data_IF_216671368140
#
_entry.id   IF_216671368140
#
_cell.length_a   1.000
_cell.length_b   1.000
_cell.length_c   1.000
_cell.angle_alpha   90.00
_cell.angle_beta   90.00
_cell.angle_gamma   90.00
#
_symmetry.space_group_name_H-M   'P 1'
#
loop_
_entity.id
_entity.type
_entity.pdbx_description
1 polymer ?
#
# COMPACT_ATOMS: atom_id res chain seq x y z
N UNK A 1 -54.56 10.35 0.10
CA UNK A 1 -53.35 10.34 -0.28
C UNK A 1 -52.48 9.90 0.81
N UNK A 2 -52.04 8.72 0.58
CA UNK A 2 -50.68 8.66 1.21
C UNK A 2 -49.38 9.34 0.47
N UNK A 3 -48.48 9.81 0.89
CA UNK A 3 -47.29 10.42 0.79
C UNK A 3 -46.15 9.05 0.91
N UNK A 4 -45.99 8.41 -0.16
CA UNK A 4 -44.69 7.49 -0.18
C UNK A 4 -43.67 8.15 -0.23
N UNK A 5 -42.57 8.26 1.57
CA UNK A 5 -41.83 8.52 1.62
C UNK A 5 -40.62 7.77 0.89
N UNK A 6 -39.79 8.24 -0.15
CA UNK A 6 -38.60 8.10 -0.55
C UNK A 6 -37.69 7.39 0.40
N UNK A 7 -37.27 6.06 0.13
CA UNK A 7 -35.83 5.57 1.12
C UNK A 7 -34.95 5.25 0.08
N UNK A 8 -34.36 6.29 0.13
CA UNK A 8 -32.85 6.12 -1.12
C UNK A 8 -31.81 7.60 -0.68
N UNK A 9 -31.41 7.43 0.33
CA UNK A 9 -30.72 8.27 1.04
C UNK A 9 -29.68 7.72 2.11
N UNK A 10 -29.68 6.37 2.59
CA UNK A 10 -29.09 5.82 3.66
C UNK A 10 -28.03 5.38 3.12
N UNK A 11 -28.16 4.19 1.78
CA UNK A 11 -27.23 3.45 1.22
C UNK A 11 -25.26 4.03 0.44
N UNK A 12 -24.91 4.62 0.49
CA UNK A 12 -23.86 5.40 -0.52
C UNK A 12 -22.79 5.46 1.04
N UNK A 13 -22.74 5.82 2.24
CA UNK A 13 -21.86 5.94 3.07
C UNK A 13 -21.51 4.78 3.42
N UNK A 14 -22.20 3.28 2.84
CA UNK A 14 -21.04 2.08 3.84
C UNK A 14 -20.25 1.58 2.49
N UNK A 15 -20.31 2.04 1.58
CA UNK A 15 -19.74 1.11 0.35
C UNK A 15 -18.46 1.33 -0.18
N UNK A 16 -17.94 2.42 0.60
CA UNK A 16 -16.26 3.43 1.55
C UNK A 16 -15.94 2.44 2.40
N UNK A 17 -16.86 2.67 3.37
CA UNK A 17 -16.42 2.06 5.06
C UNK A 17 -15.18 0.59 4.77
N UNK A 18 -14.22 0.96 5.77
CA UNK A 18 -12.76 0.01 5.87
C UNK A 18 -13.28 -0.61 6.98
N UNK A 19 -13.74 -2.58 7.17
CA UNK A 19 -13.76 -2.84 8.36
C UNK A 19 -13.32 -2.84 9.74
N UNK A 20 -13.53 -2.88 10.69
CA UNK A 20 -13.19 -2.68 11.82
C UNK A 20 -11.32 -3.53 11.99
N UNK A 21 -11.87 -4.80 11.75
CA UNK A 21 -11.22 -5.71 11.81
C UNK A 21 -9.67 -4.78 10.66
N UNK A 22 -9.99 -5.04 9.89
CA UNK A 22 -8.95 -4.84 8.98
C UNK A 22 -8.10 -3.21 9.58
N UNK A 23 -8.87 -2.40 9.95
CA UNK A 23 -8.28 -1.24 10.37
C UNK A 23 -7.41 -1.66 12.00
N UNK A 24 -8.21 -2.34 12.36
CA UNK A 24 -7.24 -2.47 13.76
C UNK A 24 -6.05 -3.38 13.29
N UNK A 25 -6.11 -3.99 12.24
CA UNK A 25 -4.90 -5.19 12.00
C UNK A 25 -4.07 -3.78 11.57
N UNK A 26 -4.33 -3.21 10.52
CA UNK A 26 -3.59 -2.32 10.21
C UNK A 26 -2.85 -1.40 11.24
N UNK A 27 -3.73 -0.81 11.81
CA UNK A 27 -3.15 0.24 12.82
C UNK A 27 -1.98 -0.68 14.14
N UNK A 28 -2.31 -2.23 14.11
CA UNK A 28 -1.07 -3.06 15.08
C UNK A 28 0.24 -2.84 14.12
N UNK A 29 0.19 -3.42 12.59
CA UNK A 29 1.09 -2.94 11.93
C UNK A 29 2.02 -1.68 11.63
N UNK A 30 1.25 -0.37 12.15
CA UNK A 30 2.02 0.18 11.65
C UNK A 30 2.18 1.06 12.92
N UNK A 31 1.63 0.84 14.29
CA UNK A 31 2.23 1.80 15.58
C UNK A 31 3.61 1.33 15.90
N UNK A 32 4.18 -0.03 15.74
CA UNK A 32 5.91 -0.18 15.67
C UNK A 32 6.53 0.78 15.95
N UNK A 33 6.09 1.30 14.11
CA UNK A 33 6.90 2.13 13.27
C UNK A 33 6.43 3.59 13.52
N UNK A 34 5.78 4.03 14.40
CA UNK A 34 4.88 5.25 14.63
C UNK A 34 6.04 5.59 16.22
N UNK A 35 5.81 4.60 16.79
CA UNK A 35 5.92 5.02 18.46
C UNK A 35 7.53 4.51 18.31
N UNK A 36 8.41 4.11 17.72
CA UNK A 36 9.53 3.97 17.53
C UNK A 36 9.98 3.07 18.66
N UNK A 37 9.40 2.02 19.07
CA UNK A 37 9.53 0.84 19.73
C UNK A 37 9.86 -0.36 19.17
N UNK A 38 10.74 -1.33 19.71
CA UNK A 38 10.92 -2.59 19.23
C UNK A 38 11.13 -3.16 17.92
N UNK A 39 12.81 -3.18 17.62
CA UNK A 39 13.28 -3.46 16.22
C UNK A 39 12.18 -5.03 15.68
N UNK A 40 11.97 -5.83 16.70
CA UNK A 40 11.76 -7.21 16.13
C UNK A 40 10.29 -6.84 15.76
N UNK A 41 9.23 -5.80 16.56
CA UNK A 41 7.84 -5.76 16.30
C UNK A 41 7.78 -5.03 14.18
N UNK A 42 8.84 -4.50 14.26
CA UNK A 42 9.11 -3.82 12.60
C UNK A 42 9.04 -4.70 11.66
N UNK A 43 10.31 -6.12 12.24
CA UNK A 43 10.44 -6.93 11.13
C UNK A 43 9.08 -7.84 11.17
N UNK A 44 8.78 -8.07 12.05
CA UNK A 44 6.98 -8.91 12.01
C UNK A 44 6.13 -8.58 11.20
N UNK A 45 5.63 -7.49 11.34
CA UNK A 45 4.83 -6.43 10.77
C UNK A 45 5.45 -6.41 9.19
N UNK A 46 6.58 -6.20 9.16
CA UNK A 46 7.01 -6.43 7.62
C UNK A 46 6.72 -7.76 7.14
N UNK A 47 7.13 -8.53 7.99
CA UNK A 47 6.78 -10.22 7.02
C UNK A 47 5.23 -9.97 7.20
N UNK A 48 4.29 -9.87 7.86
CA UNK A 48 3.16 -9.55 7.67
C UNK A 48 2.50 -8.67 6.81
N UNK A 49 3.00 -7.67 6.03
CA UNK A 49 2.17 -7.00 5.50
C UNK A 49 2.68 -7.78 3.63
N UNK A 50 3.88 -8.16 3.34
CA UNK A 50 4.26 -8.96 2.55
C UNK A 50 3.18 -10.39 2.28
N UNK A 51 3.14 -10.82 3.49
CA UNK A 51 2.10 -12.09 3.27
C UNK A 51 0.90 -11.92 2.83
N UNK A 52 0.23 -10.50 3.81
CA UNK A 52 -0.95 -10.53 4.05
C UNK A 52 -1.57 -9.87 2.47
N UNK A 53 -0.59 -8.86 1.81
CA UNK A 53 -1.09 -8.18 1.12
C UNK A 53 -0.36 -8.04 -0.51
N UNK A 54 0.43 -8.95 -0.47
CA UNK A 54 1.58 -9.16 -1.38
C UNK A 54 0.75 -10.22 -1.81
N UNK A 55 0.77 -11.51 -1.17
CA UNK A 55 0.57 -13.10 -1.45
C UNK A 55 -0.35 -13.32 -1.16
N UNK A 56 -1.48 -12.57 -0.55
CA UNK A 56 -2.61 -12.82 -0.10
C UNK A 56 -2.94 -14.36 0.53
N UNK A 57 -2.06 -14.55 1.49
CA UNK A 57 -2.21 -15.31 2.50
C UNK A 57 -2.57 -14.99 3.57
N UNK A 58 -3.76 -15.40 3.63
CA UNK A 58 -4.97 -15.21 4.76
C UNK A 58 -4.47 -16.59 6.60
N UNK A 59 -4.53 -17.43 5.84
CA UNK A 59 -3.99 -18.30 6.77
C UNK A 59 -3.19 -18.16 7.66
N UNK A 60 -3.77 -18.60 9.49
CA UNK A 60 -2.71 -18.20 10.78
C UNK A 60 -3.49 -16.74 11.30
N UNK A 61 -4.32 -16.31 10.37
CA UNK A 61 -5.04 -14.73 11.41
C UNK A 61 -6.18 -15.00 12.06
N UNK A 62 -6.68 -14.08 12.35
CA UNK A 62 -7.77 -14.36 13.34
C UNK A 62 -9.14 -14.78 12.30
N UNK A 63 -10.33 -15.39 12.56
CA UNK A 63 -11.72 -15.93 12.06
C UNK A 63 -12.13 -14.66 11.42
N UNK A 64 -12.14 -13.31 12.17
CA UNK A 64 -12.59 -12.22 12.21
C UNK A 64 -12.10 -11.39 11.17
N UNK A 65 -10.49 -11.24 10.94
CA UNK A 65 -9.83 -10.61 10.10
C UNK A 65 -10.34 -11.34 8.96
N UNK A 66 -10.14 -12.14 8.85
CA UNK A 66 -10.31 -13.11 7.35
C UNK A 66 -11.77 -12.85 6.52
N UNK A 67 -12.69 -13.22 7.42
CA UNK A 67 -13.95 -12.44 7.06
C UNK A 67 -13.91 -11.27 6.79
N UNK A 68 -13.45 -10.31 7.12
CA UNK A 68 -13.71 -8.51 7.00
C UNK A 68 -12.93 -8.51 5.52
N UNK A 69 -11.33 -9.11 5.38
CA UNK A 69 -10.93 -9.36 4.18
C UNK A 69 -11.33 -9.41 2.96
N UNK A 70 -12.27 -10.80 3.13
CA UNK A 70 -12.85 -11.36 2.35
C UNK A 70 -14.54 -10.75 2.15
N UNK A 71 -14.89 -9.86 2.61
CA UNK A 71 -15.89 -8.71 2.33
C UNK A 71 -15.67 -7.56 1.88
N UNK A 72 -14.62 -7.40 1.19
CA UNK A 72 -13.86 -6.17 0.31
C UNK A 72 -13.18 -6.57 -0.72
N UNK A 73 -13.36 -6.18 -1.89
CA UNK A 73 -12.63 -6.64 -3.17
C UNK A 73 -11.25 -6.20 -2.73
N UNK A 74 -10.39 -6.80 -3.94
CA UNK A 74 -9.12 -6.81 -3.13
C UNK A 74 -8.25 -5.52 -3.36
N UNK A 75 -8.67 -4.78 -4.33
CA UNK A 75 -8.36 -3.49 -4.53
C UNK A 75 -8.83 -2.38 -3.10
N UNK A 76 -9.68 -2.34 -2.53
CA UNK A 76 -10.20 -1.89 -1.54
C UNK A 76 -9.32 -2.21 -0.42
N UNK A 77 -8.43 -3.31 -0.19
CA UNK A 77 -8.05 -3.86 1.08
C UNK A 77 -6.26 -3.52 0.52
N UNK A 78 -5.97 -3.06 -0.69
CA UNK A 78 -4.79 -3.17 -0.93
C UNK A 78 -4.94 -1.36 -0.86
N UNK A 79 -5.92 -0.52 -0.96
CA UNK A 79 -5.73 1.01 -1.04
C UNK A 79 -6.07 0.95 0.82
N UNK A 80 -6.50 0.38 1.07
CA UNK A 80 -6.54 0.69 2.75
C UNK A 80 -5.55 0.18 3.50
N UNK A 81 -4.17 -0.44 3.06
CA UNK A 81 -2.99 -0.99 3.47
C UNK A 81 -1.95 0.31 2.55
N UNK A 82 -2.09 0.91 1.78
CA UNK A 82 -1.12 1.76 1.07
C UNK A 82 -0.55 2.59 2.04
N UNK A 83 -1.52 3.64 2.56
CA UNK A 83 -0.88 4.91 3.59
C UNK A 83 -0.68 4.19 4.81
N UNK A 84 -0.48 2.89 5.44
CA UNK A 84 0.33 2.38 6.45
C UNK A 84 1.25 2.13 6.15
N UNK A 85 1.69 1.66 4.79
CA UNK A 85 3.27 0.96 4.02
C UNK A 85 3.94 2.41 3.61
N UNK A 86 3.28 2.90 2.97
CA UNK A 86 3.89 4.30 3.04
C UNK A 86 4.63 4.90 4.61
N UNK A 87 3.41 4.93 5.44
CA UNK A 87 4.27 5.45 7.33
C UNK A 87 5.54 4.43 7.63
N UNK A 88 5.21 2.89 7.23
CA UNK A 88 6.56 2.08 8.06
C UNK A 88 7.38 1.94 6.77
N UNK A 89 7.35 2.23 5.73
CA UNK A 89 8.77 2.62 4.72
C UNK A 89 9.43 4.25 4.92
N UNK A 90 8.14 5.15 4.70
CA UNK A 90 9.24 6.04 5.46
C UNK A 90 10.01 6.42 6.76
N UNK A 91 9.46 5.55 8.12
CA UNK A 91 10.50 5.21 9.06
C UNK A 91 11.28 4.71 8.96
N UNK A 92 11.38 3.73 8.22
CA UNK A 92 12.75 3.19 8.38
C UNK A 92 13.70 3.55 7.13
N UNK A 93 13.24 4.39 6.41
CA UNK A 93 14.11 5.01 5.33
C UNK A 93 14.90 6.52 6.13
N UNK A 94 13.98 7.28 6.81
CA UNK A 94 14.64 7.65 7.80
C UNK A 94 15.32 7.57 8.96
N UNK A 95 14.92 6.28 9.77
CA UNK A 95 15.94 5.67 10.64
C UNK A 95 16.94 5.59 9.86
N UNK A 96 17.24 4.56 9.14
CA UNK A 96 18.52 4.21 8.14
C UNK A 96 19.10 5.80 7.84
N UNK A 97 18.86 6.95 7.50
CA UNK A 97 19.27 8.18 7.05
C UNK A 97 19.86 9.08 8.17
N UNK A 98 19.43 8.81 9.81
CA UNK A 98 19.74 9.24 10.64
C UNK A 98 21.02 8.55 11.85
N UNK A 99 20.65 7.12 11.21
CA UNK A 99 21.75 5.99 11.79
C UNK A 99 22.91 5.65 11.68
N UNK A 100 22.41 5.24 9.85
CA UNK A 100 23.81 4.69 9.09
C UNK A 100 23.09 4.81 7.61
N UNK A 101 23.44 6.07 7.02
CA UNK A 101 22.81 6.06 5.78
C UNK A 101 23.65 4.99 4.15
N UNK A 102 24.79 4.19 4.79
CA UNK A 102 25.25 3.44 3.92
C UNK A 102 25.13 1.95 4.41
N UNK A 103 23.96 1.78 5.45
CA UNK A 103 23.38 0.34 6.21
C UNK A 103 22.90 -0.23 4.77
N UNK A 104 23.25 -0.94 4.78
CA UNK A 104 22.21 -2.34 3.78
C UNK A 104 21.01 -2.27 4.10
N UNK A 105 19.89 -2.58 3.55
CA UNK A 105 18.54 -3.07 3.98
C UNK A 105 18.97 -4.40 4.90
N UNK A 106 18.10 -4.33 5.19
CA UNK A 106 17.88 -5.98 6.28
C UNK A 106 17.03 -6.57 5.53
N UNK A 107 16.53 -7.72 6.02
CA UNK A 107 15.63 -9.03 5.17
C UNK A 107 14.18 -8.17 5.29
N UNK A 108 13.98 -7.59 6.33
CA UNK A 108 12.40 -6.87 6.74
C UNK A 108 12.40 -5.95 5.90
N UNK A 109 13.36 -4.98 5.80
CA UNK A 109 13.25 -3.73 5.07
C UNK A 109 12.97 -3.87 3.83
N UNK A 110 13.81 -4.79 3.17
CA UNK A 110 13.63 -5.43 1.56
C UNK A 110 12.42 -5.95 1.64
N UNK A 111 11.74 -7.04 1.95
CA UNK A 111 10.48 -6.99 2.13
C UNK A 111 9.07 -6.01 2.17
N UNK A 112 9.50 -5.01 2.95
CA UNK A 112 8.82 -3.87 2.99
C UNK A 112 8.77 -2.68 2.19
N UNK A 113 9.83 -2.46 1.57
CA UNK A 113 10.24 -1.58 0.19
C UNK A 113 9.67 -2.50 -0.95
N UNK A 114 9.46 -3.91 -1.04
CA UNK A 114 8.92 -4.63 -2.08
C UNK A 114 7.41 -4.36 -2.08
N UNK A 115 7.24 -4.35 -0.74
CA UNK A 115 5.67 -4.32 -0.68
C UNK A 115 4.83 -3.26 -0.86
N UNK A 116 5.70 -2.14 -0.68
CA UNK A 116 5.35 -0.43 -1.17
C UNK A 116 5.53 -0.52 -2.99
N UNK A 117 6.55 -1.23 -3.35
CA UNK A 117 6.87 -1.24 -5.18
C UNK A 117 5.53 -2.00 -5.56
N UNK A 118 5.23 -3.37 -5.02
CA UNK A 118 4.00 -4.12 -5.34
C UNK A 118 2.96 -3.12 -5.53
N UNK A 119 2.52 -2.34 -4.35
CA UNK A 119 1.27 -1.56 -4.06
C UNK A 119 1.33 -0.39 -5.63
N UNK A 120 2.47 -0.46 -5.36
CA UNK A 120 2.57 1.32 -6.80
C UNK A 120 2.60 0.57 -8.00
N UNK A 121 3.33 -0.25 -8.50
CA UNK A 121 3.43 -0.78 -9.81
C UNK A 121 2.24 -2.03 -10.37
N UNK A 122 1.90 -3.19 -9.61
CA UNK A 122 1.97 -4.54 -9.88
C UNK A 122 0.60 -4.76 -9.47
N UNK A 123 -0.25 -3.67 -8.67
CA UNK A 123 -1.12 -4.45 -7.95
C UNK A 123 -2.67 -4.09 -8.33
N UNK A 124 -2.42 -2.71 -8.64
CA UNK A 124 -3.54 -2.94 -9.90
C UNK A 124 -3.96 -3.41 -11.29
N UNK A 125 -2.91 -4.34 -12.02
CA UNK A 125 -2.99 -5.11 -12.61
C UNK A 125 -3.46 -6.56 -12.31
N UNK A 126 -2.49 -7.17 -10.57
CA UNK A 126 -2.88 -8.47 -10.45
C UNK A 126 -4.37 -8.54 -9.47
N UNK A 127 -4.80 -7.13 -9.05
CA UNK A 127 -6.56 -6.88 -8.82
C UNK A 127 -7.06 -7.29 -9.98
N UNK A 128 -7.10 -6.69 -11.24
CA UNK A 128 -7.71 -6.91 -12.20
C UNK A 128 -8.13 -8.23 -12.67
N UNK A 129 -6.64 -8.82 -12.98
CA UNK A 129 -6.66 -10.06 -13.46
C UNK A 129 -7.29 -11.43 -12.62
N UNK A 130 -7.63 -11.14 -11.08
CA UNK A 130 -8.12 -11.90 -10.69
C UNK A 130 -9.47 -11.41 -9.85
N UNK A 131 -10.38 -10.89 -10.62
CA UNK A 131 -11.87 -10.31 -11.32
C UNK A 131 -11.98 -10.85 -11.66
N UNK A 132 -13.58 -11.38 -11.74
CA UNK A 132 -14.08 -12.49 -12.13
C UNK A 132 -15.12 -11.39 -13.47
N UNK A 133 -14.74 -11.87 -15.12
CA UNK A 133 -15.00 -10.74 -16.23
C UNK A 133 -16.39 -10.31 -16.19
N UNK A 134 -16.24 -9.22 -15.73
CA UNK A 134 -17.66 -8.24 -15.68
C UNK A 134 -17.05 -7.70 -16.93
N UNK A 135 -18.77 -7.61 -17.49
CA UNK A 135 -18.37 -6.73 -19.07
C UNK A 135 -18.06 -5.78 -19.01
N UNK A 136 -17.18 -5.74 -20.41
CA UNK A 136 -15.73 -4.45 -20.87
C UNK A 136 -16.06 -3.47 -21.00
N UNK A 137 -17.47 -2.43 -19.88
CA UNK A 137 -17.71 -1.14 -20.42
C UNK A 137 -17.54 -0.62 -19.03
N UNK A 138 -16.59 -0.33 -17.93
CA UNK A 138 -16.55 0.22 -16.85
C UNK A 138 -15.02 0.24 -16.33
N UNK A 139 -13.87 -0.58 -16.76
CA UNK A 139 -12.37 -0.82 -16.43
C UNK A 139 -11.25 0.05 -16.53
N UNK A 140 -11.86 1.33 -17.20
CA UNK A 140 -10.45 1.95 -17.37
C UNK A 140 -9.90 3.28 -16.22
N UNK A 141 -10.64 2.97 -15.40
CA UNK A 141 -10.25 3.82 -14.24
C UNK A 141 -10.17 2.81 -12.86
N UNK A 142 -10.50 2.18 -12.66
CA UNK A 142 -11.07 1.14 -11.64
C UNK A 142 -10.01 0.59 -10.42
N UNK A 143 -8.81 0.73 -11.13
CA UNK A 143 -7.50 0.93 -10.33
C UNK A 143 -6.88 1.68 -10.28
N UNK A 144 -7.44 2.98 -9.59
CA UNK A 144 -6.30 4.17 -8.98
C UNK A 144 -6.29 4.38 -7.52
N UNK A 145 -5.19 5.09 -7.04
CA UNK A 145 -4.77 5.40 -5.60
C UNK A 145 -5.85 6.58 -5.10
N UNK A 146 -6.43 6.89 -3.91
CA UNK A 146 -6.60 8.30 -4.23
C UNK A 146 -5.54 8.96 -3.77
N UNK A 147 -6.09 10.54 -4.60
CA UNK A 147 -5.33 11.37 -4.18
C UNK A 147 -3.95 12.03 -2.98
N UNK A 148 -5.26 11.56 -1.91
CA UNK A 148 -4.83 12.42 -0.63
C UNK A 148 -3.40 10.75 -0.62
N UNK A 149 -3.17 9.36 -0.86
CA UNK A 149 -2.76 8.78 -0.49
C UNK A 149 -1.03 8.43 -1.30
N UNK A 150 -1.22 9.59 -2.89
CA UNK A 150 -0.64 9.77 -3.57
C UNK A 150 0.54 10.82 -3.05
N UNK A 151 -0.51 11.97 -2.50
CA UNK A 151 0.37 13.14 -1.34
C UNK A 151 0.74 12.66 0.24
N UNK A 152 0.12 11.77 0.54
CA UNK A 152 0.97 11.84 1.68
C UNK A 152 2.60 10.65 1.22
N UNK A 153 2.35 10.02 0.48
CA UNK A 153 3.38 8.87 -0.79
C UNK A 153 4.43 10.21 -0.85
N UNK A 154 4.24 11.36 -1.83
CA UNK A 154 4.54 12.36 -1.80
C UNK A 154 5.55 13.29 -0.65
N UNK A 155 4.77 13.87 0.29
CA UNK A 155 5.29 14.55 1.28
C UNK A 155 6.31 13.69 2.41
N UNK A 156 5.98 12.44 2.50
CA UNK A 156 6.89 11.10 3.51
C UNK A 156 8.17 10.54 2.61
N UNK A 157 7.79 10.31 1.28
CA UNK A 157 9.20 9.32 1.00
C UNK A 157 9.89 10.23 0.01
N UNK A 158 9.56 11.86 -1.06
CA UNK A 158 10.49 12.02 -1.53
C UNK A 158 11.47 13.01 -1.03
N UNK A 159 11.34 13.17 0.17
CA UNK A 159 12.29 13.65 0.98
C UNK A 159 13.26 13.01 1.41
N UNK A 160 13.32 11.48 1.46
CA UNK A 160 14.05 10.51 1.43
C UNK A 160 14.39 10.11 0.02
N UNK A 161 14.18 10.35 -0.94
CA UNK A 161 14.57 9.51 -2.38
C UNK A 161 16.40 10.08 -2.22
N UNK A 162 16.72 10.74 -2.35
CA UNK A 162 18.60 11.14 -1.72
C UNK A 162 19.01 9.87 -1.17
N UNK A 163 18.54 9.85 0.22
CA UNK A 163 18.98 8.20 1.27
C UNK A 163 19.21 7.09 0.36
N UNK A 164 18.37 6.67 -1.01
CA UNK A 164 18.52 5.71 -1.61
C UNK A 164 19.49 5.38 -2.49
N UNK A 165 19.76 4.75 -2.93
CA UNK A 165 20.97 4.77 -3.97
C UNK A 165 20.84 3.30 -5.05
N UNK A 166 21.64 3.53 -5.94
CA UNK A 166 21.00 2.06 -7.26
C UNK A 166 21.58 0.90 -6.41
N UNK A 167 22.80 0.90 -5.43
CA UNK A 167 22.90 -0.64 -4.98
C UNK A 167 22.24 -1.26 -4.50
N UNK A 168 21.13 -0.59 -3.39
CA UNK A 168 20.05 -0.69 -2.67
C UNK A 168 18.92 -1.77 -3.28
N UNK A 169 18.86 -1.51 -5.04
CA UNK A 169 18.18 -2.33 -5.62
C UNK A 169 18.88 -3.17 -6.44
N UNK A 170 20.25 -3.31 -6.18
CA UNK A 170 20.94 -4.99 -6.85
C UNK A 170 20.82 -6.19 -6.04
N UNK A 171 19.63 -6.48 -6.18
CA UNK A 171 18.58 -7.49 -5.66
C UNK A 171 17.21 -7.71 -6.66
N UNK A 172 16.90 -9.04 -6.73
CA UNK A 172 16.35 -9.44 -7.36
C UNK A 172 14.51 -9.25 -7.18
N UNK A 173 14.21 -8.75 -5.68
CA UNK A 173 13.16 -8.42 -5.12
C UNK A 173 12.72 -7.20 -5.65
N UNK A 174 13.68 -6.35 -5.20
CA UNK A 174 13.58 -4.82 -5.35
C UNK A 174 14.03 -3.89 -6.94
N UNK A 175 14.60 -4.93 -7.53
CA UNK A 175 14.90 -4.67 -9.27
C UNK A 175 13.93 -4.05 -9.72
N UNK A 176 12.80 -4.05 -9.73
CA UNK A 176 11.30 -3.63 -10.36
C UNK A 176 11.29 -2.14 -9.62
N UNK A 177 11.43 -2.19 -8.55
CA UNK A 177 11.16 -0.27 -7.87
C UNK A 177 12.04 0.71 -8.48
N UNK A 178 13.13 0.30 -9.05
CA UNK A 178 14.24 1.28 -9.75
C UNK A 178 12.84 2.14 -10.96
N UNK A 179 11.56 1.24 -11.48
CA UNK A 179 10.96 2.08 -12.30
C UNK A 179 9.83 3.56 -11.66
N UNK A 180 10.58 3.35 -10.37
CA UNK A 180 9.50 4.31 -9.52
C UNK A 180 10.83 5.24 -8.91
N UNK A 181 12.10 4.44 -8.73
CA UNK A 181 13.27 5.89 -8.10
C UNK A 181 14.12 6.03 -9.06
N UNK A 182 14.67 5.69 -9.83
CA UNK A 182 15.55 6.51 -11.03
C UNK A 182 14.67 7.63 -11.71
N UNK A 183 13.19 8.07 -11.74
CA UNK A 183 12.57 8.85 -12.68
C UNK A 183 12.86 9.80 -11.56
N UNK A 184 12.32 9.66 -9.83
CA UNK A 184 12.44 10.37 -9.06
C UNK A 184 13.79 10.70 -8.64
N UNK A 185 14.86 10.27 -8.79
CA UNK A 185 16.22 10.99 -8.74
C UNK A 185 16.89 12.24 -9.60
N UNK A 186 15.72 12.04 -10.66
CA UNK A 186 16.17 12.88 -11.88
C UNK A 186 15.20 14.61 -12.29
N UNK A 187 14.54 14.25 -10.89
CA UNK A 187 13.13 15.04 -11.06
C UNK A 187 12.28 14.56 -11.88
N UNK A 188 11.90 13.72 -12.13
CA UNK A 188 11.11 13.12 -13.05
C UNK A 188 9.74 12.53 -12.69
N UNK A 189 8.54 12.56 -12.89
CA UNK A 189 7.16 11.86 -13.02
C UNK A 189 7.67 10.33 -13.36
N UNK A 190 7.28 9.41 -12.05
CA UNK A 190 7.37 7.71 -12.88
C UNK A 190 6.53 7.89 -14.06
N UNK A 191 6.99 7.10 -15.30
CA UNK A 191 6.05 6.41 -15.80
C UNK A 191 5.45 4.96 -15.43
N UNK A 192 4.76 5.32 -14.64
CA UNK A 192 4.12 4.21 -14.00
C UNK A 192 2.13 4.81 -13.91
N UNK A 193 1.31 3.63 -13.57
CA UNK A 193 -0.17 4.07 -14.55
C UNK A 193 -0.53 4.69 -13.04
N UNK A 194 -0.03 4.62 -11.87
CA UNK A 194 -0.49 5.66 -10.01
C UNK A 194 0.03 6.78 -10.42
N UNK A 195 1.31 6.95 -11.46
CA UNK A 195 1.48 8.57 -11.40
C UNK A 195 1.02 9.18 -12.73
N UNK A 196 0.95 8.50 -13.70
CA UNK A 196 0.75 8.45 -15.13
C UNK A 196 -1.12 9.17 -15.62
N UNK A 197 -1.67 8.03 -14.91
CA UNK A 197 -3.10 8.66 -15.34
C UNK A 197 -4.22 9.84 -15.00
N UNK A 198 -4.66 10.64 -15.76
CA UNK A 198 -5.10 12.10 -15.64
C UNK A 198 -6.28 11.64 -14.85
N UNK A 199 -6.32 12.26 -13.71
CA UNK A 199 -7.26 12.63 -12.77
C UNK A 199 -8.69 13.31 -13.77
N UNK A 200 -9.60 12.77 -13.49
CA UNK A 200 -11.05 13.06 -13.71
C UNK A 200 -11.60 13.90 -13.21
#
# INVERSE_FOLDING_TARGET
MMVKKSKDSVDSEDENSIPIPIQTFLWRQTSPFIRQKLAKLCESSALSFERVIVQNILHGLSPSLCEAIQSISRWKFVCASFPHVIHCCASILLKRLETNPEAKFSTSDIKLLYTLHWIILDAAGECEDNEPKKSFKTVKCSYLHSLDTIQLFVFLLIPLVSSLTRSDFDNLKLENGLRLWEPLWHYQQPNVYCFSTPVK
#
